data_IF_828862085633
#
_entry.id   IF_828862085633
#
_cell.length_a   1.000
_cell.length_b   1.000
_cell.length_c   1.000
_cell.angle_alpha   90.00
_cell.angle_beta   90.00
_cell.angle_gamma   90.00
#
_symmetry.space_group_name_H-M   'P 1'
#
loop_
_entity.id
_entity.type
_entity.pdbx_description
1 polymer ?
#
# COMPACT_ATOMS: atom_id res chain seq x y z
N UNK A 1 -20.21 -2.26 19.22
CA UNK A 1 -19.73 -1.47 18.02
C UNK A 1 -20.01 -1.60 17.06
N UNK A 2 -20.47 -1.21 16.12
CA UNK A 2 -20.89 -1.53 14.45
C UNK A 2 -19.23 -2.02 13.84
N UNK A 3 -19.12 -2.78 13.71
CA UNK A 3 -18.22 -3.45 12.43
C UNK A 3 -18.45 -2.95 11.09
N UNK A 4 -17.01 -2.02 11.29
CA UNK A 4 -16.75 -1.69 9.90
C UNK A 4 -16.04 -2.26 8.82
N UNK A 5 -16.89 -2.21 7.54
CA UNK A 5 -16.01 -2.62 6.66
C UNK A 5 -14.85 -1.53 5.89
N UNK A 6 -13.44 -2.07 5.94
CA UNK A 6 -12.67 -1.46 5.34
C UNK A 6 -11.65 -1.78 3.96
N UNK A 7 -12.01 -1.72 3.03
CA UNK A 7 -11.14 -1.93 1.93
C UNK A 7 -9.92 -1.13 1.80
N UNK A 8 -8.57 -2.39 1.68
CA UNK A 8 -7.14 -1.05 1.49
C UNK A 8 -6.55 -1.96 0.57
N UNK A 9 -6.49 -1.17 -0.55
CA UNK A 9 -6.04 -1.30 -1.78
C UNK A 9 -4.29 -0.96 -1.96
N UNK A 10 -3.49 -2.13 -2.61
CA UNK A 10 -2.26 -1.52 -2.99
C UNK A 10 -1.82 -2.44 -3.94
N UNK A 11 -0.67 -1.79 -4.53
CA UNK A 11 -0.16 -2.14 -5.84
C UNK A 11 0.65 -3.37 -5.82
N UNK A 12 1.27 -3.62 -4.70
CA UNK A 12 2.03 -4.67 -4.16
C UNK A 12 1.70 -5.44 -2.70
N UNK A 13 1.80 -6.69 -2.38
CA UNK A 13 0.71 -8.05 -1.28
C UNK A 13 1.82 -9.24 -1.91
N UNK A 14 2.17 -9.77 -0.61
CA UNK A 14 2.46 -11.38 -0.34
C UNK A 14 2.19 -11.75 -1.87
N UNK A 15 2.84 -12.72 -2.73
CA UNK A 15 4.43 -13.38 -2.27
C UNK A 15 5.16 -11.50 -2.52
N UNK A 16 5.15 -11.20 -3.09
CA UNK A 16 5.56 -9.61 -3.05
C UNK A 16 6.56 -9.30 -1.75
N UNK A 17 7.20 -9.10 -1.17
CA UNK A 17 7.88 -8.48 -0.21
C UNK A 17 8.41 -6.75 -0.29
N UNK A 18 7.65 -6.37 0.55
CA UNK A 18 8.45 -4.50 0.76
C UNK A 18 7.62 -4.07 1.79
N UNK A 19 8.02 -2.83 2.16
CA UNK A 19 7.34 -2.09 3.02
C UNK A 19 6.32 -1.76 2.99
N UNK A 20 5.55 -1.32 1.88
CA UNK A 20 4.08 -0.79 1.94
C UNK A 20 3.58 -2.41 1.95
N UNK A 21 3.60 -3.76 0.99
CA UNK A 21 3.00 -4.86 1.02
C UNK A 21 2.45 -5.27 2.84
N UNK A 22 3.90 -4.73 3.43
CA UNK A 22 4.08 -5.36 5.57
C UNK A 22 2.76 -4.39 5.92
N UNK A 23 3.46 -2.60 5.28
CA UNK A 23 2.07 -1.93 6.19
C UNK A 23 0.95 -2.49 5.84
N UNK A 24 0.40 -3.02 4.87
CA UNK A 24 -0.69 -3.43 4.52
C UNK A 24 -1.52 -4.50 4.87
N UNK A 25 -0.67 -5.73 5.32
CA UNK A 25 -0.89 -6.72 5.88
C UNK A 25 -1.19 -5.99 7.45
N UNK A 26 -0.32 -5.61 8.17
CA UNK A 26 -0.49 -5.35 10.08
C UNK A 26 -1.43 -4.35 9.40
N UNK A 27 -2.23 -2.93 9.21
CA UNK A 27 -3.16 -3.02 8.38
C UNK A 27 -4.33 -3.35 8.38
N UNK A 28 -4.52 -4.81 8.03
CA UNK A 28 -5.49 -5.25 7.66
C UNK A 28 -5.28 -6.45 9.21
N UNK A 29 -4.17 -7.61 9.11
CA UNK A 29 -4.71 -8.15 10.86
C UNK A 29 -5.26 -6.98 12.18
N UNK A 30 -4.84 -5.76 11.84
CA UNK A 30 -4.99 -4.96 12.94
C UNK A 30 -6.81 -4.86 13.01
N UNK A 31 -7.27 -4.37 12.10
CA UNK A 31 -8.62 -4.13 11.37
C UNK A 31 -9.42 -5.34 12.14
N UNK A 32 -9.14 -6.55 11.30
CA UNK A 32 -9.82 -7.49 11.90
C UNK A 32 -9.58 -7.71 13.09
N UNK A 33 -8.54 -7.76 13.92
CA UNK A 33 -8.77 -8.19 15.25
C UNK A 33 -9.25 -7.43 16.25
N UNK A 34 -9.52 -5.84 15.69
CA UNK A 34 -9.25 -4.75 16.37
C UNK A 34 -10.79 -3.66 16.17
N UNK A 35 -11.21 -3.51 15.35
CA UNK A 35 -11.92 -2.70 14.96
C UNK A 35 -13.06 -2.95 14.22
N UNK A 36 -12.98 -4.09 13.04
CA UNK A 36 -13.97 -4.62 12.40
C UNK A 36 -13.54 -5.74 11.27
N UNK A 37 -14.08 -5.36 10.01
CA UNK A 37 -13.55 -6.39 8.81
C UNK A 37 -12.49 -5.63 7.93
N UNK A 38 -11.53 -6.12 6.79
CA UNK A 38 -10.63 -6.10 6.11
C UNK A 38 -11.13 -6.59 4.79
N UNK A 39 -10.84 -5.99 3.93
CA UNK A 39 -10.98 -6.41 2.71
C UNK A 39 -9.52 -5.99 1.73
N UNK A 40 -8.48 -7.20 1.33
CA UNK A 40 -7.47 -6.11 0.51
C UNK A 40 -7.59 -6.24 -1.26
N UNK A 41 -7.71 -5.02 -1.64
CA UNK A 41 -7.32 -5.39 -3.46
C UNK A 41 -5.99 -5.36 -3.94
N UNK A 42 -5.61 -5.82 -4.66
CA UNK A 42 -4.39 -5.91 -4.90
C UNK A 42 -4.12 -6.68 -6.44
N UNK A 43 -3.03 -6.45 -7.57
CA UNK A 43 -2.95 -7.24 -8.56
C UNK A 43 -2.62 -8.60 -8.43
N UNK A 44 -3.11 -9.30 -9.15
CA UNK A 44 -2.68 -10.92 -9.13
C UNK A 44 -1.36 -10.89 -9.90
N UNK A 45 -0.79 -12.08 -8.93
CA UNK A 45 0.67 -12.22 -9.07
C UNK A 45 0.37 -13.51 -8.91
N UNK A 46 1.62 -14.01 -10.38
CA UNK A 46 1.63 -15.80 -10.19
C UNK A 46 2.04 -16.48 -9.19
N UNK A 47 1.39 -17.98 -8.81
CA UNK A 47 1.81 -18.41 -7.56
C UNK A 47 1.26 -17.58 -6.22
N UNK A 48 0.94 -16.63 -5.86
CA UNK A 48 -0.08 -16.21 -4.65
C UNK A 48 -1.47 -17.36 -4.40
N UNK A 49 -0.81 -17.33 -2.91
CA UNK A 49 -1.36 -18.10 -2.03
C UNK A 49 -2.39 -17.11 -0.86
N UNK A 50 -3.39 -16.81 -1.22
CA UNK A 50 -4.16 -15.97 -0.08
C UNK A 50 -4.90 -16.57 1.23
N UNK A 51 -5.15 -17.69 1.16
CA UNK A 51 -6.01 -18.68 2.28
C UNK A 51 -5.15 -18.55 3.16
N UNK A 52 -3.55 -18.21 3.74
CA UNK A 52 -3.06 -17.86 5.26
C UNK A 52 -3.79 -16.67 5.83
N UNK A 53 -4.61 -15.46 5.31
CA UNK A 53 -5.18 -14.59 5.88
C UNK A 53 -6.46 -14.61 6.48
N UNK A 54 -6.84 -13.69 7.44
CA UNK A 54 -7.43 -13.62 8.39
C UNK A 54 -9.02 -13.20 7.47
N UNK A 55 -8.87 -11.90 6.40
CA UNK A 55 -9.27 -11.71 6.13
C UNK A 55 -9.33 -11.77 4.39
N UNK A 56 -10.60 -11.79 3.55
CA UNK A 56 -10.47 -11.54 1.98
C UNK A 56 -9.71 -10.92 1.13
N UNK A 57 -8.93 -11.45 0.09
CA UNK A 57 -7.83 -10.89 -0.57
C UNK A 57 -8.45 -11.37 -1.76
N UNK A 58 -8.62 -9.51 -2.56
CA UNK A 58 -9.59 -9.66 -3.99
C UNK A 58 -8.47 -9.24 -5.30
N UNK A 59 -7.76 -10.47 -5.64
CA UNK A 59 -6.84 -9.93 -7.17
C UNK A 59 -7.59 -9.67 -7.99
N UNK A 60 -7.20 -8.37 -8.54
CA UNK A 60 -7.41 -8.13 -9.77
C UNK A 60 -6.35 -8.09 -10.80
N UNK A 61 -6.80 -7.75 -12.05
CA UNK A 61 -6.21 -8.52 -13.23
C UNK A 61 -4.82 -7.64 -13.31
N UNK A 62 -3.82 -8.42 -13.75
CA UNK A 62 -2.27 -7.56 -13.94
C UNK A 62 -1.58 -8.01 -15.19
N UNK A 63 -0.35 -7.30 -15.56
CA UNK A 63 0.65 -7.35 -16.73
C UNK A 63 1.74 -7.55 -15.89
N UNK A 64 2.20 -9.30 -16.37
CA UNK A 64 3.70 -8.97 -15.90
C UNK A 64 4.86 -8.24 -16.13
N UNK A 65 4.78 -7.39 -15.56
CA UNK A 65 6.25 -6.32 -15.73
C UNK A 65 7.16 -6.60 -15.06
N UNK A 66 7.22 -7.82 -14.22
CA UNK A 66 8.46 -7.74 -13.36
C UNK A 66 9.85 -7.42 -13.87
N UNK A 67 9.98 -8.05 -15.04
CA UNK A 67 11.27 -8.18 -15.75
C UNK A 67 11.55 -6.74 -16.22
N UNK A 68 10.78 -5.67 -16.25
CA UNK A 68 11.01 -4.23 -16.56
C UNK A 68 11.55 -3.79 -15.35
N UNK A 69 10.35 -3.22 -14.29
CA UNK A 69 10.19 -2.28 -13.73
C UNK A 69 10.48 -3.13 -12.00
N UNK A 70 10.33 -4.29 -12.16
CA UNK A 70 10.23 -5.47 -11.04
C UNK A 70 8.97 -5.13 -9.98
N UNK A 71 8.38 -4.80 -10.60
CA UNK A 71 6.40 -5.00 -10.30
C UNK A 71 5.67 -5.65 -10.82
N UNK A 72 4.21 -5.90 -10.84
CA UNK A 72 3.10 -6.10 -12.11
C UNK A 72 2.65 -5.09 -12.09
N UNK A 73 1.64 -4.82 -13.46
CA UNK A 73 1.12 -3.49 -13.38
C UNK A 73 -0.15 -4.27 -13.28
N UNK A 74 -0.52 -3.58 -12.20
CA UNK A 74 -2.36 -3.84 -12.32
C UNK A 74 -3.27 -3.26 -13.55
N UNK A 75 -3.79 -3.39 -13.61
CA UNK A 75 -5.10 -2.97 -14.40
C UNK A 75 -6.65 -2.76 -13.89
N UNK A 76 -6.56 -1.17 -13.54
CA UNK A 76 -7.64 -0.47 -12.65
C UNK A 76 -8.85 -0.54 -13.68
N UNK A 77 -9.04 -1.24 -14.27
CA UNK A 77 -10.42 -1.13 -15.07
C UNK A 77 -10.85 -2.61 -15.20
N UNK A 78 -11.77 -3.64 -13.67
CA UNK A 78 -11.95 -4.31 -13.73
C UNK A 78 -13.53 -4.50 -12.93
N UNK A 79 -14.57 -4.94 -13.86
CA UNK A 79 -16.27 -5.36 -13.71
C UNK A 79 -16.05 -5.81 -12.61
N UNK A 80 -15.64 -6.67 -12.67
CA UNK A 80 -15.68 -8.44 -11.68
C UNK A 80 -15.31 -8.22 -10.30
N UNK A 81 -14.11 -7.44 -10.03
CA UNK A 81 -13.63 -6.81 -8.90
C UNK A 81 -14.60 -5.89 -8.39
N UNK A 82 -15.00 -4.88 -9.27
CA UNK A 82 -15.73 -3.63 -8.38
C UNK A 82 -17.03 -4.68 -7.63
N UNK A 83 -17.60 -5.62 -8.31
CA UNK A 83 -18.82 -6.54 -7.97
C UNK A 83 -18.11 -7.14 -6.36
N UNK A 84 -17.41 -7.86 -6.71
CA UNK A 84 -16.71 -8.46 -5.34
C UNK A 84 -16.71 -7.49 -4.28
N UNK A 85 -16.26 -6.31 -4.46
CA UNK A 85 -15.90 -5.55 -3.36
C UNK A 85 -17.40 -4.92 -2.86
N UNK A 86 -18.00 -4.71 -3.84
CA UNK A 86 -19.20 -4.25 -3.44
C UNK A 86 -20.53 -5.21 -2.98
N UNK A 87 -20.18 -6.74 -2.56
CA UNK A 87 -20.58 -7.78 -2.24
C UNK A 87 -19.80 -7.89 -0.58
N UNK A 88 -18.73 -7.18 -0.22
CA UNK A 88 -18.03 -7.04 0.87
C UNK A 88 -18.93 -5.48 2.00
N UNK A 89 -19.76 -5.21 1.51
CA UNK A 89 -20.49 -4.09 1.97
C UNK A 89 -19.20 -2.55 2.41
N UNK A 90 -18.20 -2.68 1.48
CA UNK A 90 -16.95 -2.03 2.17
C UNK A 90 -18.15 -0.24 2.09
N UNK A 91 -17.02 0.73 3.61
CA UNK A 91 -17.68 1.67 4.01
C UNK A 91 -16.44 2.53 3.77
N UNK A 92 -14.92 2.31 3.56
CA UNK A 92 -14.27 3.10 3.86
C UNK A 92 -13.12 2.55 2.64
N UNK A 93 -12.71 3.00 1.80
CA UNK A 93 -11.65 2.74 0.75
C UNK A 93 -10.27 3.49 0.52
N UNK A 94 -9.10 3.12 1.42
CA UNK A 94 -8.10 3.10 1.84
C UNK A 94 -7.23 2.61 0.86
N UNK A 95 -6.02 3.62 -0.01
CA UNK A 95 -5.17 3.30 -0.83
C UNK A 95 -3.93 3.84 -0.21
N UNK A 96 -2.90 2.37 -0.60
CA UNK A 96 -1.57 2.71 -0.06
C UNK A 96 -0.43 3.06 -1.39
N UNK A 97 -0.92 3.52 -2.91
CA UNK A 97 -0.04 3.41 -3.61
C UNK A 97 -0.94 4.55 -4.56
N UNK A 98 -0.52 5.67 -5.20
CA UNK A 98 -0.89 6.64 -5.90
C UNK A 98 -1.69 6.14 -7.33
N UNK A 99 -1.16 5.21 -7.96
CA UNK A 99 -1.23 4.97 -9.01
C UNK A 99 -2.33 3.91 -9.99
N UNK A 100 -2.30 2.53 -10.21
CA UNK A 100 -3.07 1.71 -10.14
C UNK A 100 -3.97 1.32 -9.04
N UNK A 101 -3.97 1.01 -7.95
CA UNK A 101 -4.87 1.25 -7.04
C UNK A 101 -5.38 2.26 -6.61
N UNK A 102 -4.62 3.38 -6.69
CA UNK A 102 -5.56 5.08 -6.91
C UNK A 102 -6.59 5.05 -7.85
N UNK A 103 -6.16 4.62 -8.99
CA UNK A 103 -6.99 4.88 -10.21
C UNK A 103 -8.72 3.72 -10.19
N UNK A 104 -8.25 2.49 -9.67
CA UNK A 104 -9.02 1.21 -9.30
C UNK A 104 -9.70 1.88 -8.03
N UNK A 105 -9.50 2.93 -7.14
CA UNK A 105 -9.86 3.07 -5.92
C UNK A 105 -10.91 4.06 -5.63
N UNK A 106 -10.47 4.81 -7.08
CA UNK A 106 -11.80 5.87 -7.61
C UNK A 106 -13.03 5.84 -8.11
N UNK A 107 -12.15 4.43 -8.88
CA UNK A 107 -13.72 3.81 -9.71
C UNK A 107 -14.49 2.94 -9.04
N UNK A 108 -14.38 2.34 -7.67
CA UNK A 108 -14.91 1.81 -6.95
C UNK A 108 -15.51 2.66 -5.65
N UNK A 109 -14.90 3.62 -5.39
CA UNK A 109 -15.79 4.65 -4.83
C UNK A 109 -16.93 5.01 -5.16
N UNK A 110 -17.42 5.44 -6.21
CA UNK A 110 -18.51 5.53 -7.49
C UNK A 110 -19.60 3.69 -7.04
N UNK A 111 -19.09 3.11 -6.91
CA UNK A 111 -19.58 1.72 -6.92
C UNK A 111 -20.03 1.07 -5.64
N UNK A 112 -19.51 1.52 -4.71
CA UNK A 112 -19.82 1.57 -2.64
C UNK A 112 -20.25 2.53 -2.18
N UNK A 113 -19.92 3.47 -2.63
CA UNK A 113 -20.49 5.12 -1.95
C UNK A 113 -19.53 5.69 -0.51
N UNK A 114 -18.17 5.55 -0.69
CA UNK A 114 -17.41 4.92 0.52
C UNK A 114 -16.19 6.11 0.48
N UNK A 115 -15.92 6.79 0.90
CA UNK A 115 -14.95 7.93 1.38
C UNK A 115 -13.29 7.32 1.02
N UNK A 116 -12.76 7.76 0.49
CA UNK A 116 -11.15 7.33 -0.22
C UNK A 116 -10.07 8.05 0.59
N UNK A 117 -9.37 7.64 1.18
CA UNK A 117 -8.22 7.66 1.96
C UNK A 117 -7.08 7.24 1.17
N UNK A 118 -5.96 8.40 1.29
CA UNK A 118 -4.72 7.45 0.48
C UNK A 118 -3.43 8.00 1.67
N UNK A 119 -2.61 6.96 1.55
CA UNK A 119 -1.71 6.95 2.52
C UNK A 119 -0.45 6.88 1.40
N UNK A 120 0.31 8.20 1.50
CA UNK A 120 1.42 7.74 0.46
C UNK A 120 2.76 7.60 1.15
N UNK A 121 3.61 6.20 0.94
CA UNK A 121 4.44 5.85 1.93
C UNK A 121 6.02 6.10 1.41
N UNK A 122 6.33 6.80 -0.15
CA UNK A 122 7.49 6.88 -0.35
C UNK A 122 7.69 7.60 -1.77
N UNK A 123 8.73 8.11 -2.02
CA UNK A 123 9.10 9.48 -3.08
C UNK A 123 9.12 8.44 -4.43
N UNK A 124 7.83 8.40 -5.07
CA UNK A 124 7.40 7.83 -6.08
C UNK A 124 7.95 8.38 -7.11
N UNK A 125 8.34 9.60 -6.90
CA UNK A 125 9.39 10.51 -8.11
C UNK A 125 10.71 9.11 -8.57
N UNK A 126 11.14 8.89 -7.84
CA UNK A 126 12.00 7.96 -7.91
C UNK A 126 12.42 6.96 -8.96
N UNK A 127 10.97 6.12 -8.46
CA UNK A 127 10.55 4.56 -8.82
C UNK A 127 10.30 4.86 -10.19
N UNK A 128 9.40 6.39 -10.59
CA UNK A 128 9.15 6.84 -12.01
C UNK A 128 10.25 7.04 -12.74
N UNK A 129 11.27 7.67 -11.97
CA UNK A 129 12.20 8.06 -12.97
C UNK A 129 13.41 6.75 -13.87
N UNK A 130 13.16 5.93 -12.31
CA UNK A 130 13.76 4.67 -13.28
C UNK A 130 13.11 3.91 -14.00
N UNK A 131 11.74 3.99 -14.17
CA UNK A 131 10.92 3.26 -14.80
C UNK A 131 10.80 3.86 -16.21
N UNK A 132 11.25 4.86 -16.29
CA UNK A 132 10.30 5.54 -17.70
C UNK A 132 11.64 6.56 -18.04
N UNK A 133 12.30 6.37 -19.16
CA UNK A 133 13.64 7.13 -19.91
C UNK A 133 13.18 8.53 -19.85
N UNK A 134 11.83 8.81 -20.79
CA UNK A 134 11.08 9.93 -20.93
C UNK A 134 11.05 11.36 -19.92
N UNK A 135 11.54 12.50 -20.15
CA UNK A 135 11.20 13.10 -19.14
C UNK A 135 9.99 13.91 -19.17
N UNK A 136 9.64 13.68 -20.43
CA UNK A 136 8.00 14.07 -20.87
C UNK A 136 6.86 13.06 -19.79
N UNK A 137 7.45 12.24 -20.39
CA UNK A 137 6.27 10.89 -19.65
C UNK A 137 6.49 10.44 -18.45
N UNK A 138 7.85 10.89 -17.69
CA UNK A 138 8.00 11.29 -15.59
C UNK A 138 6.86 12.03 -15.80
N UNK A 139 6.89 13.16 -16.35
CA UNK A 139 6.32 14.67 -15.96
C UNK A 139 4.43 14.20 -15.51
N UNK A 140 4.15 13.65 -16.96
CA UNK A 140 2.74 13.48 -16.93
C UNK A 140 2.59 12.40 -16.22
N UNK A 141 3.58 11.25 -15.89
CA UNK A 141 3.03 10.47 -14.44
C UNK A 141 2.60 10.84 -13.37
N UNK A 142 4.22 11.54 -13.18
CA UNK A 142 3.85 12.59 -12.02
C UNK A 142 2.90 13.32 -11.73
N UNK A 143 2.54 14.18 -12.95
CA UNK A 143 0.56 14.71 -12.91
C UNK A 143 -0.31 14.04 -12.58
N UNK A 144 -0.23 12.79 -13.19
CA UNK A 144 -1.65 11.54 -13.04
C UNK A 144 -1.54 11.15 -11.31
N UNK A 145 -0.18 11.08 -10.88
CA UNK A 145 -0.33 10.69 -9.32
C UNK A 145 -0.48 11.83 -8.55
N UNK A 146 -0.61 13.40 -8.53
CA UNK A 146 -0.52 14.26 -8.06
C UNK A 146 -2.20 14.35 -8.12
N UNK A 147 -2.91 13.95 -9.33
CA UNK A 147 -4.47 14.29 -9.58
C UNK A 147 -5.05 13.02 -9.02
N UNK A 148 -4.07 11.49 -8.68
CA UNK A 148 -5.35 10.57 -8.15
C UNK A 148 -4.92 10.67 -6.47
N UNK A 149 -4.30 11.51 -6.01
CA UNK A 149 -3.59 12.06 -4.48
C UNK A 149 -4.93 13.50 -4.25
N UNK A 150 -5.35 13.64 -5.18
CA UNK A 150 -6.26 14.78 -4.98
C UNK A 150 -7.40 14.76 -5.08
N UNK A 151 -7.71 13.35 -5.54
CA UNK A 151 -9.16 12.72 -5.63
C UNK A 151 -9.52 12.15 -4.04
N UNK A 152 -8.76 12.10 -3.44
CA UNK A 152 -9.25 11.28 -2.21
C UNK A 152 -9.56 12.65 -1.02
N UNK A 153 -10.33 12.00 -0.60
CA UNK A 153 -11.20 12.77 0.42
C UNK A 153 -9.93 13.21 1.70
N UNK A 154 -9.32 12.00 2.13
CA UNK A 154 -8.19 12.39 3.07
C UNK A 154 -6.69 11.96 2.59
N UNK A 155 -5.11 12.46 2.87
CA UNK A 155 -4.43 12.55 2.76
C UNK A 155 -3.54 12.60 4.23
N UNK A 156 -3.11 11.09 4.10
CA UNK A 156 -1.86 10.73 4.98
C UNK A 156 -0.47 10.37 4.68
N UNK A 157 0.71 11.10 5.16
CA UNK A 157 2.14 10.87 4.90
C UNK A 157 2.50 9.86 6.01
N UNK A 158 3.67 9.11 6.02
CA UNK A 158 4.25 8.30 6.84
C UNK A 158 5.20 8.91 7.60
N UNK A 159 5.99 9.99 6.99
CA UNK A 159 6.46 10.84 7.55
C UNK A 159 6.58 12.52 7.20
N UNK A 160 7.04 13.48 7.81
CA UNK A 160 6.95 14.71 7.10
C UNK A 160 8.15 15.15 5.88
N UNK A 161 9.18 14.27 5.77
CA UNK A 161 9.57 13.90 4.70
C UNK A 161 9.04 13.90 3.51
N UNK A 162 7.91 12.27 3.90
CA UNK A 162 7.40 11.86 2.46
C UNK A 162 6.12 13.47 1.99
N UNK A 163 5.57 13.71 3.22
CA UNK A 163 4.77 15.12 2.79
C UNK A 163 5.47 16.37 1.95
N UNK A 164 6.88 16.63 2.24
CA UNK A 164 7.32 17.53 1.71
C UNK A 164 8.07 17.20 0.24
N UNK A 165 8.01 15.77 -0.09
CA UNK A 165 8.07 15.22 -1.29
C UNK A 165 6.61 15.51 -2.36
N UNK A 166 6.04 14.64 -1.47
CA UNK A 166 4.61 15.29 -1.98
C UNK A 166 4.27 16.91 -2.58
N UNK A 167 4.54 17.52 -1.53
CA UNK A 167 4.52 19.17 -1.75
C UNK A 167 5.18 18.91 -3.33
N UNK A 168 6.82 18.60 -3.20
CA UNK A 168 7.41 19.42 -4.44
C UNK A 168 6.94 18.34 -5.47
N UNK A 169 6.30 17.42 -5.74
CA UNK A 169 5.62 17.13 -6.89
C UNK A 169 3.98 18.17 -7.11
N UNK A 170 3.96 18.76 -6.59
CA UNK A 170 2.71 19.54 -6.80
C UNK A 170 1.26 19.54 -6.20
N UNK A 171 1.38 18.37 -5.14
CA UNK A 171 0.31 18.44 -4.59
C UNK A 171 -0.01 20.09 -3.42
N UNK A 172 -1.02 20.64 -3.34
CA UNK A 172 -1.41 21.72 -2.44
C UNK A 172 -2.38 21.21 -1.29
N UNK A 173 -3.09 20.19 -1.39
CA UNK A 173 -4.02 19.97 -0.74
C UNK A 173 -3.28 19.54 0.69
N UNK A 174 -4.74 19.29 2.15
CA UNK A 174 -4.04 19.64 3.19
C UNK A 174 -3.07 17.41 3.30
N UNK A 175 -2.54 17.04 4.45
CA UNK A 175 -2.28 16.12 4.84
C UNK A 175 -1.86 16.04 5.85
N UNK A 176 -1.68 14.49 6.57
CA UNK A 176 -1.61 14.69 8.16
C UNK A 176 -0.42 13.61 8.24
N UNK A 177 0.37 13.78 8.93
CA UNK A 177 1.41 12.78 9.61
C UNK A 177 0.95 11.47 9.74
N UNK A 178 1.02 10.66 9.73
CA UNK A 178 0.51 8.92 9.95
C UNK A 178 1.51 7.94 10.12
N UNK A 179 2.71 7.90 10.97
CA UNK A 179 3.92 7.12 10.87
C UNK A 179 3.31 5.96 10.81
N UNK A 180 4.18 4.67 10.27
CA UNK A 180 3.52 3.50 10.36
C UNK A 180 4.21 2.89 11.82
N UNK A 181 3.48 1.88 12.07
CA UNK A 181 3.65 1.23 13.67
C UNK A 181 4.53 -0.22 13.15
N UNK A 182 4.94 -0.05 13.86
CA UNK A 182 6.20 -1.93 14.28
C UNK A 182 5.63 -2.82 15.64
N UNK A 183 5.44 -3.92 15.15
CA UNK A 183 5.62 -4.69 16.81
C UNK A 183 6.90 -5.04 17.34
N UNK A 184 7.10 -4.68 17.71
CA UNK A 184 8.63 -4.39 18.66
C UNK A 184 8.38 -5.47 20.05
N UNK A 185 8.79 -6.66 19.63
CA UNK A 185 8.96 -7.49 21.51
C UNK A 185 9.11 -6.97 22.87
N UNK A 186 8.35 -6.79 23.22
CA UNK A 186 8.50 -6.08 24.94
C UNK A 186 9.64 -6.65 25.45
N UNK A 187 11.06 -6.22 25.96
CA UNK A 187 11.60 -6.47 26.27
C UNK A 187 13.23 -7.06 26.19
N UNK A 188 14.24 -7.03 26.88
CA UNK A 188 15.50 -7.37 26.00
C UNK A 188 15.84 -8.50 25.48
N UNK A 189 15.91 -9.15 24.25
CA UNK A 189 16.78 -9.67 23.75
C UNK A 189 17.46 -10.63 24.65
N UNK A 190 17.16 -12.44 24.91
CA UNK A 190 18.60 -13.33 25.32
C UNK A 190 19.91 -12.95 25.01
N UNK A 191 20.70 -12.75 25.91
CA UNK A 191 22.36 -12.81 25.48
C UNK A 191 22.62 -14.20 24.74
N UNK A 192 22.27 -14.85 24.83
CA UNK A 192 21.92 -16.38 23.48
C UNK A 192 21.41 -16.08 22.33
N UNK A 193 20.23 -15.82 21.96
CA UNK A 193 20.14 -15.20 21.06
C UNK A 193 20.81 -14.00 20.00
N UNK A 194 21.07 -12.87 21.38
CA UNK A 194 22.19 -12.10 20.47
C UNK A 194 23.44 -12.78 19.77
N UNK A 195 23.75 -13.68 20.42
CA UNK A 195 25.16 -14.65 20.43
C UNK A 195 24.87 -15.01 19.11
N UNK A 196 23.80 -16.11 18.97
CA UNK A 196 23.57 -16.98 17.72
C UNK A 196 23.33 -16.19 16.33
N UNK A 197 22.10 -14.56 17.08
CA UNK A 197 21.94 -13.95 15.52
C UNK A 197 23.47 -12.90 14.82
N UNK A 198 24.41 -13.18 15.84
CA UNK A 198 26.01 -12.74 15.47
C UNK A 198 26.89 -13.16 15.06
N UNK A 199 27.19 -14.81 15.26
CA UNK A 199 27.78 -15.86 15.41
C UNK A 199 28.56 -15.82 13.90
N UNK A 200 27.73 -15.10 12.66
CA UNK A 200 28.15 -15.29 11.32
C UNK A 200 28.93 -13.57 10.96
N UNK A 201 29.02 -13.11 12.32
CA UNK A 201 29.50 -11.83 11.65
C UNK A 201 31.20 -11.28 12.61
N UNK A 202 31.51 -10.78 12.15
CA UNK A 202 33.03 -10.31 12.33
C UNK A 202 32.55 -9.00 13.19
N UNK A 203 32.04 -8.73 14.36
CA UNK A 203 31.37 -7.30 15.52
C UNK A 203 32.75 -7.15 16.00
N UNK A 204 33.00 -5.96 15.62
CA UNK A 204 33.58 -5.04 17.11
C UNK A 204 33.53 -4.75 18.57
N UNK A 205 34.56 -5.36 19.33
CA UNK A 205 34.19 -5.22 21.01
C UNK A 205 33.55 -4.69 21.55
N UNK A 206 32.13 -3.96 21.98
CA UNK A 206 31.28 -3.60 22.55
C UNK A 206 30.28 -2.40 21.53
N UNK A 207 29.79 -3.75 20.19
CA UNK A 207 28.51 -3.17 19.99
C UNK A 207 27.52 -4.05 20.32
#
# INVERSE_FOLDING_TARGET
MDKHTICLLNDSFPPIIDGVANAVVNYAENIEKHHGHAVVVTPSVPGADDSGFPFPVVRYPSIDTRRLVGYVAGYPFSPETALRVREEKVELLHTHCPIASAILARSLREVVDAPLVLTYHTKYDIDIAKAVKSKLLQESAIHALVQNVNACDEVWVVSRGAGENLRSLGYEGAYTVMENGVDVPRGRVSVAAVTAATADYDLPDGV
#
